data_IF_569288810792
#
_entry.id   IF_569288810792
#
_cell.length_a   1.000
_cell.length_b   1.000
_cell.length_c   1.000
_cell.angle_alpha   90.00
_cell.angle_beta   90.00
_cell.angle_gamma   90.00
#
_symmetry.space_group_name_H-M   'P 1'
#
loop_
_entity.id
_entity.type
_entity.pdbx_description
1 polymer ?
#
# COMPACT_ATOMS: atom_id res chain seq x y z
N UNK A 1 -2.96 -8.80 -16.69
CA UNK A 1 -3.37 -8.37 -15.46
C UNK A 1 -4.35 -8.68 -14.43
N UNK A 2 -4.23 -8.81 -13.02
CA UNK A 2 -5.67 -9.68 -12.54
C UNK A 2 -6.15 -8.66 -11.59
N UNK A 3 -8.19 -8.71 -11.79
CA UNK A 3 -8.45 -7.47 -10.46
C UNK A 3 -7.75 -7.70 -9.29
N UNK A 4 -7.52 -6.36 -8.50
CA UNK A 4 -6.59 -6.40 -7.87
C UNK A 4 -7.74 -7.10 -6.26
N UNK A 5 -9.11 -6.54 -6.35
CA UNK A 5 -9.41 -7.00 -5.05
C UNK A 5 -10.04 -9.13 -5.68
N UNK A 6 -10.17 -9.01 -6.79
CA UNK A 6 -10.67 -10.39 -7.30
C UNK A 6 -9.47 -11.55 -6.28
N UNK A 7 -8.01 -10.92 -6.92
CA UNK A 7 -6.86 -11.83 -6.60
C UNK A 7 -6.50 -11.71 -5.13
N UNK A 8 -6.92 -10.53 -4.33
CA UNK A 8 -6.48 -10.79 -2.69
C UNK A 8 -7.62 -11.61 -2.22
N UNK A 9 -9.14 -11.96 -2.55
CA UNK A 9 -10.25 -12.02 -1.83
C UNK A 9 -9.39 -14.10 -2.50
N UNK A 10 -8.96 -14.31 -3.68
CA UNK A 10 -8.50 -15.41 -3.83
C UNK A 10 -6.96 -15.71 -2.92
N UNK A 11 -6.73 -15.37 -2.95
CA UNK A 11 -5.15 -15.20 -1.85
C UNK A 11 -5.39 -15.60 -0.34
N UNK A 12 -6.88 -14.85 0.07
CA UNK A 12 -7.47 -15.06 1.48
C UNK A 12 -9.12 -14.78 1.18
N UNK A 13 -9.47 -16.17 1.35
CA UNK A 13 -11.05 -16.46 1.39
C UNK A 13 -11.52 -16.58 2.56
N UNK A 14 -10.93 -16.54 3.58
CA UNK A 14 -11.65 -16.27 5.07
C UNK A 14 -11.35 -15.22 5.54
N UNK A 15 -11.76 -14.77 6.54
CA UNK A 15 -11.58 -13.69 7.51
C UNK A 15 -10.88 -13.86 8.58
N UNK A 16 -10.58 -15.49 8.78
CA UNK A 16 -9.02 -16.11 9.27
C UNK A 16 -8.14 -16.26 8.84
N UNK A 17 -7.83 -16.18 7.53
CA UNK A 17 -6.63 -15.56 6.30
C UNK A 17 -6.12 -14.71 6.55
N UNK A 18 -7.49 -13.08 6.17
CA UNK A 18 -6.83 -11.74 6.69
C UNK A 18 -6.70 -11.63 7.65
N UNK A 19 -6.97 -12.22 9.01
CA UNK A 19 -6.88 -11.78 10.32
C UNK A 19 -5.59 -11.90 10.70
N UNK A 20 -4.72 -13.74 10.10
CA UNK A 20 -3.36 -14.12 10.59
C UNK A 20 -2.12 -13.05 9.69
N UNK A 21 -2.58 -12.25 8.57
CA UNK A 21 -1.74 -11.34 7.87
C UNK A 21 -1.44 -9.89 8.68
N UNK A 22 -0.27 -9.62 9.16
CA UNK A 22 0.68 -8.81 9.94
C UNK A 22 1.49 -7.94 8.52
N UNK A 23 1.80 -8.85 7.25
CA UNK A 23 2.81 -8.03 6.65
C UNK A 23 2.18 -8.69 5.02
N UNK A 24 1.91 -7.42 4.75
CA UNK A 24 1.62 -8.54 3.00
C UNK A 24 2.56 -6.89 1.90
N UNK A 25 3.25 -8.07 1.29
CA UNK A 25 4.30 -6.95 0.01
C UNK A 25 3.88 -7.41 -1.03
N UNK A 26 3.50 -6.78 -2.05
CA UNK A 26 3.34 -6.86 -3.38
C UNK A 26 4.21 -6.76 -4.26
N UNK A 27 4.56 -7.30 -4.85
CA UNK A 27 6.07 -6.96 -6.18
C UNK A 27 5.56 -7.38 -7.26
N UNK A 28 5.92 -6.61 -8.15
CA UNK A 28 4.87 -6.38 -9.40
C UNK A 28 6.54 -7.14 -10.61
N UNK A 29 7.60 -6.93 -10.30
CA UNK A 29 8.86 -7.24 -10.21
C UNK A 29 8.96 -9.05 -10.24
N UNK A 30 10.21 -9.51 -10.76
CA UNK A 30 10.50 -10.51 -10.49
C UNK A 30 10.66 -11.55 -9.36
N UNK A 31 10.11 -12.90 -9.07
CA UNK A 31 10.92 -13.29 -8.01
C UNK A 31 10.08 -14.52 -7.56
N UNK A 32 10.10 -15.14 -6.22
CA UNK A 32 9.23 -16.05 -6.02
C UNK A 32 8.67 -15.84 -4.64
N UNK A 33 7.60 -16.22 -4.37
CA UNK A 33 6.84 -15.80 -3.44
C UNK A 33 7.17 -16.45 -1.53
N UNK A 34 7.48 -15.37 -0.95
CA UNK A 34 7.75 -15.71 0.33
C UNK A 34 6.36 -15.84 1.45
N UNK A 35 6.06 -17.15 1.84
CA UNK A 35 4.91 -17.36 2.92
C UNK A 35 5.72 -17.36 3.94
N UNK A 36 5.67 -16.61 5.35
CA UNK A 36 6.03 -17.29 6.53
C UNK A 36 5.17 -16.70 7.66
N UNK A 37 4.41 -17.68 8.79
CA UNK A 37 3.82 -17.47 9.72
C UNK A 37 2.64 -16.38 9.01
N UNK A 38 2.58 -14.73 9.49
CA UNK A 38 2.04 -13.52 9.06
C UNK A 38 2.68 -12.55 8.17
N UNK A 39 3.61 -13.44 7.00
CA UNK A 39 4.12 -12.17 6.60
C UNK A 39 4.12 -12.90 5.37
N UNK A 40 3.49 -12.20 4.26
CA UNK A 40 3.52 -12.60 2.96
C UNK A 40 3.83 -11.49 2.10
N UNK A 41 5.02 -12.24 1.17
CA UNK A 41 5.47 -11.79 -0.06
C UNK A 41 5.39 -12.16 -1.10
N UNK A 42 4.79 -11.36 -2.36
CA UNK A 42 4.43 -12.43 -3.61
C UNK A 42 5.32 -10.96 -4.69
N UNK A 43 5.57 -12.20 -5.86
CA UNK A 43 5.92 -11.41 -6.73
C UNK A 43 5.58 -11.83 -7.95
N UNK A 44 5.60 -11.56 -8.96
CA UNK A 44 5.05 -11.91 -10.26
C UNK A 44 3.69 -11.41 -10.74
N UNK A 45 3.25 -10.16 -9.63
CA UNK A 45 1.85 -9.91 -9.59
C UNK A 45 1.67 -8.65 -9.85
N UNK A 46 0.76 -8.32 -11.14
CA UNK A 46 0.75 -7.52 -12.04
C UNK A 46 -0.60 -7.48 -11.71
N UNK A 47 -1.44 -6.61 -10.68
CA UNK A 47 -2.39 -5.86 -10.14
C UNK A 47 -3.45 -4.55 -10.91
N UNK A 48 -4.70 -4.67 -10.83
CA UNK A 48 -5.48 -3.28 -11.34
C UNK A 48 -6.48 -3.48 -10.61
N UNK A 49 -7.02 -1.80 -10.74
CA UNK A 49 -8.38 -1.36 -10.18
C UNK A 49 -8.47 -1.21 -8.32
N UNK A 50 -9.07 -1.67 -7.93
CA UNK A 50 -9.29 -1.00 -6.40
C UNK A 50 -8.95 -2.02 -5.79
N UNK A 51 -7.64 -1.95 -4.93
CA UNK A 51 -7.27 -2.95 -3.79
C UNK A 51 -7.66 -2.86 -2.26
N UNK A 52 -9.11 -3.51 -1.94
CA UNK A 52 -9.40 -2.94 -0.24
C UNK A 52 -8.41 -4.32 0.55
N UNK A 53 -7.96 -3.43 1.18
CA UNK A 53 -7.82 -3.79 2.67
C UNK A 53 -7.69 -3.82 3.48
N UNK A 54 -9.63 -3.39 4.00
CA UNK A 54 -10.66 -3.14 5.43
C UNK A 54 -10.80 -4.40 6.16
N UNK A 55 -10.13 -5.31 4.90
CA UNK A 55 -10.47 -6.76 5.89
C UNK A 55 -9.67 -7.35 6.82
N UNK A 56 -8.30 -6.58 6.15
CA UNK A 56 -7.24 -7.42 7.41
C UNK A 56 -6.83 -6.36 8.36
N UNK A 57 -7.16 -6.73 9.53
CA UNK A 57 -7.62 -6.07 10.86
C UNK A 57 -6.26 -5.87 11.35
N UNK A 58 -5.40 -7.20 11.43
CA UNK A 58 -3.86 -7.21 12.06
C UNK A 58 -2.57 -7.05 10.95
N UNK A 59 -3.18 -5.85 9.99
CA UNK A 59 -1.97 -5.27 9.28
C UNK A 59 -0.88 -4.55 9.69
N UNK A 60 0.42 -4.46 9.87
CA UNK A 60 1.53 -3.73 10.29
C UNK A 60 2.11 -3.39 9.40
N UNK A 61 2.80 -4.19 8.04
CA UNK A 61 3.04 -3.66 7.31
C UNK A 61 2.90 -3.91 6.21
N UNK A 62 2.46 -2.63 5.06
CA UNK A 62 1.89 -3.24 3.63
C UNK A 62 3.45 -2.69 2.73
N UNK A 63 3.29 -3.46 2.03
CA UNK A 63 3.96 -2.80 1.08
C UNK A 63 3.69 -3.20 -0.73
N UNK A 64 3.86 -2.27 -1.96
CA UNK A 64 3.34 -2.13 -2.89
C UNK A 64 4.57 -2.22 -3.69
N UNK A 65 5.23 -2.83 -4.30
CA UNK A 65 6.45 -2.54 -5.17
C UNK A 65 6.22 -2.57 -6.94
N UNK A 66 6.76 -2.09 -7.33
CA UNK A 66 7.06 -1.59 -8.73
C UNK A 66 7.84 -2.61 -9.08
N UNK A 67 7.90 -2.49 -10.69
CA UNK A 67 9.26 -3.78 -11.33
C UNK A 67 10.49 -2.49 -11.75
N UNK A 68 10.43 -1.42 -11.27
CA UNK A 68 11.09 0.15 -11.64
C UNK A 68 11.37 0.24 -13.28
N UNK A 69 10.50 -0.32 -13.82
CA UNK A 69 10.25 -0.28 -15.32
C UNK A 69 10.23 1.18 -15.83
N UNK A 70 9.45 1.65 -14.25
CA UNK A 70 8.49 3.18 -15.31
C UNK A 70 7.04 3.07 -15.78
N UNK A 71 6.92 2.10 -15.70
CA UNK A 71 5.11 1.26 -16.05
C UNK A 71 4.18 1.27 -14.62
N UNK A 72 3.17 2.04 -14.88
CA UNK A 72 1.90 2.59 -14.59
C UNK A 72 1.58 1.19 -13.63
N UNK A 73 1.53 0.93 -12.44
CA UNK A 73 0.55 -0.29 -12.00
C UNK A 73 -1.05 0.27 -11.74
N UNK A 74 -2.21 -0.88 -12.30
CA UNK A 74 -3.02 -0.21 -12.59
C UNK A 74 -3.80 -0.38 -11.27
N UNK A 75 -3.28 -0.33 -10.50
CA UNK A 75 -4.17 0.19 -8.27
C UNK A 75 -4.25 1.18 -8.51
N UNK A 76 -5.68 1.57 -8.82
CA UNK A 76 -6.29 2.96 -9.07
C UNK A 76 -6.80 3.50 -7.84
N UNK A 77 -7.29 2.59 -6.77
CA UNK A 77 -7.66 3.18 -5.34
C UNK A 77 -6.55 1.73 -4.90
N UNK A 78 -6.33 2.45 -3.43
CA UNK A 78 -6.22 1.55 -1.96
C UNK A 78 -7.37 2.07 -0.76
N UNK A 79 -7.59 0.91 -0.35
CA UNK A 79 -8.64 1.32 0.56
C UNK A 79 -8.41 0.23 2.26
N UNK A 80 -7.36 1.38 3.17
CA UNK A 80 -7.07 0.91 4.61
C UNK A 80 -7.07 1.78 5.55
N UNK A 81 -8.38 2.27 5.58
CA UNK A 81 -9.10 3.22 6.32
C UNK A 81 -9.08 1.93 7.67
N UNK A 82 -9.60 1.12 7.91
CA UNK A 82 -9.47 0.37 8.39
C UNK A 82 -8.69 -0.68 9.43
N UNK A 83 -7.25 -0.54 8.48
CA UNK A 83 -6.23 -1.14 9.05
C UNK A 83 -5.58 -0.01 10.09
N UNK A 84 -6.19 -0.36 11.15
CA UNK A 84 -5.56 0.69 12.30
C UNK A 84 -4.19 0.33 13.18
N UNK A 85 -4.13 -1.05 12.58
CA UNK A 85 -2.41 -1.29 12.97
C UNK A 85 -1.07 -1.38 12.29
N UNK A 86 -1.41 -0.49 11.36
CA UNK A 86 -0.58 -0.24 10.21
C UNK A 86 0.48 0.81 10.46
N UNK A 87 1.72 0.05 11.04
CA UNK A 87 3.15 1.11 11.65
C UNK A 87 3.72 1.27 10.30
N UNK A 88 3.78 0.63 8.60
CA UNK A 88 5.16 0.91 8.49
C UNK A 88 3.88 1.07 6.84
N UNK A 89 4.26 1.91 5.35
CA UNK A 89 3.17 1.97 4.11
C UNK A 89 4.43 2.38 3.20
N UNK A 90 4.60 0.81 2.48
CA UNK A 90 5.76 1.35 1.20
C UNK A 90 5.12 1.57 0.06
N UNK A 91 4.65 2.51 -0.25
CA UNK A 91 4.33 2.45 -1.97
C UNK A 91 5.22 2.77 -3.29
N UNK A 92 5.55 1.98 -3.75
CA UNK A 92 6.43 2.57 -4.90
C UNK A 92 5.54 2.17 -6.49
N UNK A 93 4.91 2.82 -6.98
CA UNK A 93 4.02 2.47 -8.17
C UNK A 93 2.80 2.35 -8.13
N UNK A 94 1.69 3.45 -7.94
CA UNK A 94 0.50 3.09 -8.07
C UNK A 94 0.35 4.45 -9.08
N UNK A 95 -1.29 4.08 -10.04
CA UNK A 95 -1.92 5.00 -10.50
C UNK A 95 -3.04 5.65 -10.29
N UNK A 96 -2.81 5.62 -8.21
CA UNK A 96 -4.27 6.43 -8.09
C UNK A 96 -3.93 7.52 -7.72
N UNK A 97 -4.87 8.43 -7.62
CA UNK A 97 -4.34 9.79 -7.53
C UNK A 97 -4.68 10.68 -6.35
N UNK A 98 -5.42 10.02 -5.47
CA UNK A 98 -5.45 9.88 -3.83
C UNK A 98 -5.27 8.90 -3.08
N UNK A 99 -4.57 9.16 -2.08
CA UNK A 99 -4.39 8.29 -0.58
C UNK A 99 -4.81 8.64 0.63
N UNK A 100 -5.78 7.87 1.37
CA UNK A 100 -6.01 8.20 2.54
C UNK A 100 -5.60 7.62 3.55
N UNK A 101 -4.75 8.67 4.58
CA UNK A 101 -4.15 7.73 5.75
C UNK A 101 -4.98 8.31 6.88
N UNK A 102 -6.29 9.35 6.79
CA UNK A 102 -6.43 9.80 8.12
C UNK A 102 -6.84 8.65 9.06
N UNK A 103 -7.51 7.15 9.07
CA UNK A 103 -7.74 5.97 10.19
C UNK A 103 -6.19 5.69 10.82
N UNK A 104 -4.87 5.91 10.05
CA UNK A 104 -3.89 5.34 10.39
C UNK A 104 -2.75 6.19 11.01
N UNK A 105 -3.21 6.18 11.99
CA UNK A 105 -2.09 6.91 13.17
C UNK A 105 -1.06 6.17 13.75
N UNK A 106 -1.08 5.06 13.78
CA UNK A 106 -0.43 4.12 13.49
C UNK A 106 0.79 4.49 13.01
N UNK A 107 1.06 4.96 11.88
CA UNK A 107 1.85 5.27 10.63
C UNK A 107 3.39 5.57 11.73
N UNK A 108 4.05 5.08 11.26
CA UNK A 108 5.71 5.45 11.75
C UNK A 108 6.76 5.55 10.53
N UNK A 109 6.62 5.25 9.79
CA UNK A 109 7.36 4.97 8.46
C UNK A 109 6.52 5.18 7.11
N UNK A 110 6.02 6.22 6.63
CA UNK A 110 5.87 6.21 5.02
C UNK A 110 6.62 6.65 4.25
N UNK A 111 6.81 5.56 3.21
CA UNK A 111 7.59 5.46 1.76
C UNK A 111 6.52 5.73 0.91
N UNK A 112 6.72 6.69 -0.22
CA UNK A 112 5.96 7.19 -1.18
C UNK A 112 6.72 7.35 -2.35
N UNK A 113 6.93 6.42 -3.24
CA UNK A 113 7.99 6.28 -4.42
C UNK A 113 6.96 6.04 -5.48
N UNK A 114 7.77 6.65 -7.01
CA UNK A 114 7.10 5.82 -8.18
C UNK A 114 5.69 6.64 -8.71
N UNK A 115 4.52 7.40 -7.54
CA UNK A 115 3.69 7.51 -7.55
C UNK A 115 3.18 8.91 -8.77
N UNK A 116 3.61 8.92 -9.66
CA UNK A 116 3.58 10.58 -10.44
C UNK A 116 2.12 10.74 -10.75
N UNK A 117 1.42 10.19 -10.40
CA UNK A 117 -0.46 10.56 -10.55
C UNK A 117 -0.83 10.91 -9.16
N UNK A 118 -0.02 10.70 -7.93
CA UNK A 118 -0.73 10.85 -6.59
C UNK A 118 -0.79 12.85 -6.50
N UNK A 119 -1.71 13.09 -6.41
CA UNK A 119 -2.18 14.42 -6.14
C UNK A 119 -2.34 15.05 -4.73
N UNK A 120 -2.89 13.81 -4.12
CA UNK A 120 -3.44 14.01 -2.66
C UNK A 120 -2.91 13.19 -1.37
N UNK A 121 -2.40 13.43 -0.68
CA UNK A 121 -2.63 12.81 0.83
C UNK A 121 -3.33 13.10 1.80
N UNK A 122 -4.34 12.61 2.15
CA UNK A 122 -5.57 13.10 3.24
C UNK A 122 -4.90 12.28 4.96
N UNK A 123 -5.04 13.18 5.61
CA UNK A 123 -4.81 12.59 6.62
C UNK A 123 -2.92 12.51 6.78
N UNK A 124 -2.23 13.39 6.32
CA UNK A 124 -0.82 12.86 6.45
C UNK A 124 -0.19 13.97 7.63
N UNK A 125 -1.39 14.78 8.07
CA UNK A 125 -0.88 15.72 9.03
C UNK A 125 -1.53 15.36 10.02
N UNK A 126 -1.98 13.92 10.50
CA UNK A 126 -3.04 13.28 11.52
C UNK A 126 -1.81 12.44 11.72
N UNK A 127 -0.60 11.88 10.88
CA UNK A 127 0.13 11.21 11.48
C UNK A 127 1.34 11.27 12.64
N UNK A 128 0.84 11.96 13.42
CA UNK A 128 1.73 12.24 14.57
C UNK A 128 2.79 11.12 15.20
N UNK A 129 2.94 9.97 14.63
CA UNK A 129 3.59 9.06 15.78
C UNK A 129 4.78 8.87 14.14
N UNK A 130 4.97 9.54 13.50
CA UNK A 130 5.65 9.58 12.09
C UNK A 130 6.87 9.54 12.41
N UNK A 131 8.00 9.08 12.03
CA UNK A 131 9.39 9.02 12.38
C UNK A 131 10.15 9.06 10.83
N UNK A 132 9.75 8.23 10.04
CA UNK A 132 10.23 8.25 8.86
C UNK A 132 9.55 8.84 7.60
N UNK A 133 10.12 9.88 7.27
CA UNK A 133 9.17 10.29 5.99
C UNK A 133 9.91 10.75 4.65
N UNK A 134 9.80 9.54 3.48
CA UNK A 134 10.33 9.64 2.29
C UNK A 134 9.31 9.84 0.84
N UNK A 135 9.04 11.28 0.49
CA UNK A 135 8.43 11.59 -0.64
C UNK A 135 9.04 11.82 -1.59
N UNK A 136 9.31 11.00 -2.49
CA UNK A 136 9.93 11.05 -3.98
C UNK A 136 9.32 12.15 -4.50
N UNK A 137 10.28 13.15 -5.08
CA UNK A 137 9.92 14.36 -6.14
C UNK A 137 8.68 13.72 -7.19
N UNK A 138 7.62 14.24 -6.71
CA UNK A 138 6.20 14.04 -7.05
C UNK A 138 5.84 15.73 -7.84
N UNK A 139 5.50 15.53 -8.70
CA UNK A 139 5.33 16.92 -9.85
C UNK A 139 4.01 17.46 -9.81
N UNK A 140 3.23 16.47 -9.11
CA UNK A 140 1.69 16.60 -8.70
C UNK A 140 0.79 16.95 -7.58
N UNK A 141 2.13 16.25 -6.54
CA UNK A 141 1.29 16.34 -5.40
C UNK A 141 1.26 17.55 -4.51
N UNK A 142 0.47 17.89 -4.20
CA UNK A 142 -0.01 18.83 -3.29
C UNK A 142 0.27 18.31 -1.45
N UNK A 143 1.22 18.99 -1.46
CA UNK A 143 1.27 18.32 0.35
C UNK A 143 1.21 19.64 1.40
N UNK A 144 -0.01 19.55 2.23
CA UNK A 144 -0.40 20.70 3.05
C UNK A 144 1.17 21.16 3.57
N UNK A 145 2.06 21.02 4.16
CA UNK A 145 3.66 21.53 4.24
C UNK A 145 4.50 22.38 3.66
N UNK A 146 3.90 22.51 2.20
CA UNK A 146 4.39 23.54 1.05
C UNK A 146 4.10 24.68 0.95
N UNK A 147 4.48 25.56 2.02
CA UNK A 147 4.49 27.04 2.38
C UNK A 147 6.07 27.63 2.83
#
# INVERSE_FOLDING_TARGET
MVKAQQWINEKFPSREDKDKVKKLCIHLGEGTNKINQSNYEFFNTTLEGELDLNGFKNLEDLAIWGDGTGTLHPINNLKIDRCSKLQKLEIDCTSFNKLNLNSNQKITTLIIQGCINLQRIEGLEQLSNLQNLDIWPNTKLQIPFSQ
#
